data_IF_432555229246
#
_entry.id   IF_432555229246
#
_cell.length_a   1.000
_cell.length_b   1.000
_cell.length_c   1.000
_cell.angle_alpha   90.00
_cell.angle_beta   90.00
_cell.angle_gamma   90.00
#
_symmetry.space_group_name_H-M   'P 1'
#
loop_
_entity.id
_entity.type
_entity.pdbx_description
1 polymer ?
#
# COMPACT_ATOMS: atom_id res chain seq x y z
N UNK A 1 -10.06 18.74 14.07
CA UNK A 1 -8.95 18.39 14.47
C UNK A 1 -9.40 16.64 14.34
N UNK A 2 -8.70 15.92 13.32
CA UNK A 2 -8.45 14.43 13.20
C UNK A 2 -7.42 13.74 14.59
N UNK A 3 -8.50 12.67 14.74
CA UNK A 3 -7.42 11.97 16.12
C UNK A 3 -6.64 11.35 15.19
N UNK A 4 -5.70 10.73 16.14
CA UNK A 4 -4.70 9.92 15.32
C UNK A 4 -5.03 8.78 15.15
N UNK A 5 -5.93 8.03 15.78
CA UNK A 5 -6.80 6.95 15.09
C UNK A 5 -7.16 6.93 13.71
N UNK A 6 -8.03 8.01 13.31
CA UNK A 6 -8.60 8.36 11.86
C UNK A 6 -7.66 8.81 11.04
N UNK A 7 -6.40 9.22 11.44
CA UNK A 7 -5.19 9.86 10.56
C UNK A 7 -4.41 8.27 10.02
N UNK A 8 -4.43 7.51 10.82
CA UNK A 8 -3.78 5.73 10.38
C UNK A 8 -5.23 5.39 9.26
N UNK A 9 -6.27 5.18 9.85
CA UNK A 9 -7.34 4.80 8.98
C UNK A 9 -7.17 5.17 7.59
N UNK A 10 -7.12 6.46 7.64
CA UNK A 10 -7.07 7.45 6.27
C UNK A 10 -5.78 7.22 5.45
N UNK A 11 -4.85 7.12 5.75
CA UNK A 11 -3.42 6.62 5.29
C UNK A 11 -3.65 4.98 4.74
N UNK A 12 -4.46 4.18 5.63
CA UNK A 12 -4.34 3.21 5.21
C UNK A 12 -5.14 2.68 3.95
N UNK A 13 -6.10 3.29 4.12
CA UNK A 13 -7.14 3.43 2.75
C UNK A 13 -6.12 4.11 1.84
N UNK A 14 -5.63 5.35 1.90
CA UNK A 14 -4.79 5.64 0.99
C UNK A 14 -3.70 4.79 0.24
N UNK A 15 -3.34 3.69 1.03
CA UNK A 15 -2.07 3.21 0.44
C UNK A 15 -2.84 2.01 -0.10
N UNK A 16 -4.16 1.08 0.07
CA UNK A 16 -4.71 0.07 -0.19
C UNK A 16 -5.50 0.98 -2.00
N UNK A 17 -5.70 2.22 -1.88
CA UNK A 17 -6.81 2.74 -2.99
C UNK A 17 -4.95 2.98 -3.62
N UNK A 18 -4.16 3.47 -3.80
CA UNK A 18 -2.97 3.97 -4.58
C UNK A 18 -1.96 2.29 -4.90
N UNK A 19 -1.85 1.15 -3.91
CA UNK A 19 -1.35 0.09 -4.33
C UNK A 19 -2.59 -1.01 -5.65
N UNK A 20 -3.99 -0.72 -5.73
CA UNK A 20 -4.84 -0.96 -6.06
C UNK A 20 -5.01 -0.54 -7.59
N UNK A 21 -4.71 0.62 -7.70
CA UNK A 21 -4.58 1.34 -8.80
C UNK A 21 -3.07 1.46 -9.58
N UNK A 22 -2.04 1.27 -8.87
CA UNK A 22 -0.71 0.83 -9.55
C UNK A 22 -0.70 -0.28 -10.16
N UNK A 23 -1.37 -1.30 -9.09
CA UNK A 23 -1.31 -3.05 -9.81
C UNK A 23 -2.24 -2.78 -11.21
N UNK A 24 -3.27 -2.14 -11.41
CA UNK A 24 -4.12 -2.29 -11.97
C UNK A 24 -3.62 -1.63 -13.53
N UNK A 25 -2.52 -0.59 -13.05
CA UNK A 25 -2.14 0.09 -14.31
C UNK A 25 -1.16 -0.96 -14.68
N UNK A 26 -0.07 -1.31 -13.72
CA UNK A 26 1.14 -2.39 -14.35
C UNK A 26 0.27 -4.03 -14.93
N UNK A 27 -0.73 -4.25 -13.72
CA UNK A 27 -1.06 -5.35 -14.80
C UNK A 27 -1.87 -5.31 -16.15
N UNK A 28 -2.80 -4.44 -15.85
CA UNK A 28 -3.62 -4.19 -16.98
C UNK A 28 -2.93 -3.54 -18.37
N UNK A 29 -1.85 -3.39 -18.45
CA UNK A 29 -1.22 -3.26 -19.69
C UNK A 29 -0.44 -4.45 -20.28
N UNK A 30 -0.60 -5.00 -19.38
CA UNK A 30 0.27 -6.70 -19.53
C UNK A 30 -0.79 -7.28 -20.69
N UNK A 31 -0.97 -6.87 -21.79
CA UNK A 31 -2.09 -7.67 -22.80
C UNK A 31 -2.74 -9.10 -23.46
N UNK A 32 -2.80 -9.03 -21.80
CA UNK A 32 -3.32 -10.71 -21.75
C UNK A 32 -4.17 -10.95 -20.88
N UNK A 33 -5.88 -10.85 -21.46
CA UNK A 33 -7.08 -11.28 -21.25
C UNK A 33 -7.21 -12.17 -19.85
N UNK A 34 -6.70 -13.25 -19.06
CA UNK A 34 -6.81 -14.35 -18.42
C UNK A 34 -6.79 -13.19 -16.69
N UNK A 35 -6.16 -12.31 -16.73
CA UNK A 35 -5.54 -12.07 -15.55
C UNK A 35 -6.90 -11.28 -14.99
N UNK A 36 -7.70 -11.07 -14.59
CA UNK A 36 -9.05 -10.44 -13.89
C UNK A 36 -9.05 -11.20 -12.34
N UNK A 37 -8.96 -12.51 -11.95
CA UNK A 37 -8.98 -12.85 -10.77
C UNK A 37 -7.64 -12.75 -10.03
N UNK A 38 -6.75 -11.99 -10.75
CA UNK A 38 -5.46 -11.68 -9.74
C UNK A 38 -5.55 -10.02 -9.43
N UNK A 39 -5.95 -9.47 -9.68
CA UNK A 39 -6.22 -8.26 -9.28
C UNK A 39 -7.15 -8.21 -7.94
N UNK A 40 -8.21 -8.89 -8.22
CA UNK A 40 -9.02 -9.25 -7.21
C UNK A 40 -8.43 -9.79 -5.77
N UNK A 41 -7.85 -10.58 -6.16
CA UNK A 41 -7.35 -11.49 -5.02
C UNK A 41 -5.77 -10.40 -4.33
N UNK A 42 -5.20 -9.86 -5.29
CA UNK A 42 -4.62 -9.03 -4.39
C UNK A 42 -5.21 -7.71 -3.60
N UNK A 43 -6.17 -7.34 -4.16
CA UNK A 43 -6.84 -6.26 -3.31
C UNK A 43 -7.72 -7.13 -1.66
N UNK A 44 -8.23 -7.73 -2.09
CA UNK A 44 -8.32 -8.47 -1.26
C UNK A 44 -7.64 -8.78 0.18
N UNK A 45 -6.21 -9.24 -0.24
CA UNK A 45 -5.56 -9.72 0.34
C UNK A 45 -4.56 -8.24 1.15
N UNK A 46 -4.77 -7.31 0.37
CA UNK A 46 -3.80 -5.50 0.79
C UNK A 46 -5.25 -5.21 2.15
N UNK A 47 -6.43 -5.59 2.15
CA UNK A 47 -7.44 -4.92 2.91
C UNK A 47 -7.32 -5.34 3.84
N UNK A 48 -7.35 -7.06 3.49
CA UNK A 48 -7.51 -7.38 4.97
C UNK A 48 -6.26 -7.54 5.88
N UNK A 49 -5.41 -7.78 5.51
CA UNK A 49 -3.84 -7.19 5.63
C UNK A 49 -3.54 -5.82 6.77
N UNK A 50 -4.59 -4.96 5.59
CA UNK A 50 -3.93 -3.93 6.43
C UNK A 50 -5.04 -3.80 7.92
N UNK A 51 -6.53 -3.85 6.93
CA UNK A 51 -7.69 -4.27 8.30
C UNK A 51 -7.18 -5.00 9.58
N UNK A 52 -6.28 -5.67 9.73
CA UNK A 52 -6.39 -6.96 10.85
C UNK A 52 -5.29 -6.21 11.41
N UNK A 53 -3.75 -5.63 10.79
CA UNK A 53 -2.75 -5.08 11.57
C UNK A 53 -3.61 -3.22 12.27
N UNK A 54 -4.84 -2.69 11.61
CA UNK A 54 -5.16 -2.06 12.86
C UNK A 54 -6.05 -2.08 13.69
N UNK A 55 -7.01 -3.58 13.66
CA UNK A 55 -7.75 -3.92 14.58
C UNK A 55 -6.31 -4.54 15.26
N UNK A 56 -5.56 -5.20 15.23
CA UNK A 56 -4.34 -5.80 16.35
C UNK A 56 -3.93 -4.20 17.36
N UNK A 57 -3.34 -3.40 16.01
CA UNK A 57 -3.09 -1.80 16.75
C UNK A 57 -4.17 -1.32 17.62
N UNK A 58 -5.60 -1.32 17.52
CA UNK A 58 -6.23 -0.15 18.36
C UNK A 58 -6.89 -1.04 19.33
N UNK A 59 -6.23 -2.67 19.31
CA UNK A 59 -6.93 -3.45 20.71
C UNK A 59 -5.87 -3.49 21.10
N UNK A 60 -4.59 -2.96 21.34
CA UNK A 60 -3.64 -2.89 21.99
C UNK A 60 -2.42 -3.75 22.17
N UNK A 61 -2.28 -5.22 21.32
CA UNK A 61 -1.95 -6.08 21.51
C UNK A 61 -0.33 -5.95 21.55
N UNK A 62 0.75 -6.75 22.54
CA UNK A 62 2.10 -6.69 22.51
C UNK A 62 2.47 -6.98 21.45
N UNK A 63 2.30 -7.16 20.07
CA UNK A 63 2.71 -7.08 18.80
C UNK A 63 2.61 -6.02 17.66
N UNK A 64 1.06 -5.42 18.17
CA UNK A 64 0.60 -4.97 17.32
C UNK A 64 1.39 -4.16 16.01
N UNK A 65 2.27 -2.91 16.71
CA UNK A 65 2.93 -2.12 15.76
C UNK A 65 4.16 -3.09 15.28
N UNK A 66 4.77 -4.13 15.60
CA UNK A 66 5.84 -4.81 14.77
C UNK A 66 5.08 -5.44 13.54
N UNK A 67 4.01 -5.91 13.46
CA UNK A 67 2.98 -6.56 12.58
C UNK A 67 2.77 -5.31 11.79
N UNK A 68 2.06 -4.68 12.26
CA UNK A 68 2.01 -2.96 11.47
C UNK A 68 2.97 -3.00 10.99
N UNK A 69 3.93 -2.07 11.11
CA UNK A 69 5.77 -2.41 10.34
C UNK A 69 5.60 -3.19 9.33
N UNK A 70 5.71 -4.64 9.72
CA UNK A 70 5.96 -5.64 9.00
C UNK A 70 5.03 -5.58 7.78
N UNK A 71 3.69 -5.17 7.67
CA UNK A 71 2.56 -4.86 6.70
C UNK A 71 3.19 -4.05 5.90
N UNK A 72 3.42 -2.47 6.36
CA UNK A 72 3.88 -1.25 6.15
C UNK A 72 5.16 -1.87 4.78
N UNK A 73 6.25 -2.64 5.43
CA UNK A 73 7.70 -2.73 5.06
C UNK A 73 7.52 -3.83 3.69
N UNK A 74 6.18 -4.58 3.77
CA UNK A 74 5.74 -5.54 2.43
C UNK A 74 5.38 -4.96 1.35
N UNK A 75 4.12 -3.56 1.64
CA UNK A 75 3.71 -2.52 0.93
C UNK A 75 4.98 -1.89 0.26
N UNK A 76 5.69 -1.40 0.66
CA UNK A 76 6.65 -0.26 0.20
C UNK A 76 7.71 -1.19 -0.55
N UNK A 77 7.94 -2.61 -0.75
CA UNK A 77 8.67 -3.09 -1.05
C UNK A 77 7.84 -3.31 -2.62
N UNK A 78 6.57 -3.42 -2.51
CA UNK A 78 5.86 -3.87 -3.50
C UNK A 78 5.58 -2.46 -4.25
N UNK A 79 5.51 -1.33 -3.50
CA UNK A 79 5.69 -0.37 -4.61
C UNK A 79 7.06 0.15 -5.27
N UNK A 80 8.16 -0.48 -4.48
CA UNK A 80 9.85 -0.33 -4.96
C UNK A 80 9.46 -1.59 -6.52
N UNK A 81 9.01 -2.30 -6.37
CA UNK A 81 8.87 -3.42 -7.43
C UNK A 81 7.99 -2.61 -8.46
N UNK A 82 7.04 -1.84 -8.27
CA UNK A 82 6.21 -1.41 -9.63
C UNK A 82 7.18 -0.38 -10.10
N UNK A 83 7.62 0.48 -9.52
CA UNK A 83 9.09 1.29 -10.14
C UNK A 83 9.82 0.94 -10.63
N UNK A 84 10.61 -0.40 -10.11
CA UNK A 84 11.24 -1.03 -11.26
C UNK A 84 10.90 -1.64 -12.57
N UNK A 85 9.31 -2.44 -12.10
CA UNK A 85 8.99 -2.92 -13.39
C UNK A 85 8.84 -1.25 -14.17
N UNK A 86 7.45 -0.76 -13.81
CA UNK A 86 7.79 0.64 -14.77
C UNK A 86 8.32 1.46 -15.64
N UNK A 87 10.02 1.47 -15.04
CA UNK A 87 10.89 1.93 -15.65
C UNK A 87 11.95 1.00 -17.15
N UNK A 88 11.41 -0.39 -17.00
CA UNK A 88 12.14 -1.31 -17.80
C UNK A 88 10.85 -2.01 -18.77
N UNK A 89 9.95 -2.25 -18.13
CA UNK A 89 8.82 -2.52 -19.26
C UNK A 89 7.40 -1.67 -19.61
N UNK A 90 7.25 -0.60 -19.37
CA UNK A 90 6.21 0.75 -19.48
C UNK A 90 6.30 1.43 -20.90
N UNK A 91 5.65 1.90 -21.56
CA UNK A 91 5.75 3.17 -22.27
C UNK A 91 6.18 3.97 -21.65
N UNK A 92 6.99 4.97 -22.03
CA UNK A 92 7.56 6.52 -21.72
C UNK A 92 6.53 7.39 -20.64
N UNK A 93 5.11 7.39 -21.21
CA UNK A 93 4.17 8.32 -20.47
C UNK A 93 3.24 7.20 -19.38
N UNK A 94 3.15 5.43 -19.40
CA UNK A 94 2.69 5.49 -18.32
C UNK A 94 3.52 4.88 -17.32
N UNK A 95 4.83 4.51 -17.61
CA UNK A 95 6.00 4.96 -16.61
C UNK A 95 5.83 5.95 -15.55
N UNK A 96 6.04 7.39 -16.26
CA UNK A 96 5.85 8.22 -15.24
C UNK A 96 4.73 8.06 -14.10
N UNK A 97 3.44 7.57 -14.98
CA UNK A 97 2.14 7.33 -14.23
C UNK A 97 2.21 7.05 -12.79
N UNK A 98 2.86 5.10 -13.10
CA UNK A 98 3.06 4.59 -12.41
C UNK A 98 4.21 4.23 -11.32
N UNK A 99 5.27 5.70 -11.69
CA UNK A 99 6.37 5.97 -10.98
C UNK A 99 5.83 6.74 -9.99
N UNK A 100 5.07 7.98 -10.33
CA UNK A 100 4.66 8.68 -9.47
C UNK A 100 2.92 8.04 -8.58
N UNK A 101 2.21 7.55 -8.93
CA UNK A 101 1.73 6.80 -8.19
C UNK A 101 2.48 5.97 -6.94
N UNK A 102 3.54 5.17 -7.32
CA UNK A 102 4.30 4.42 -6.15
C UNK A 102 5.08 4.92 -5.28
N UNK A 103 5.42 6.51 -6.18
CA UNK A 103 6.30 7.62 -5.01
C UNK A 103 5.21 8.30 -3.80
N UNK A 104 3.74 8.10 -4.53
CA UNK A 104 2.98 9.09 -3.60
C UNK A 104 2.62 7.79 -2.46
N UNK A 105 2.68 6.48 -2.55
CA UNK A 105 2.18 4.83 -2.18
C UNK A 105 3.01 5.30 -0.72
N UNK A 106 4.64 5.36 -1.33
CA UNK A 106 5.85 5.05 -0.80
C UNK A 106 5.87 6.26 0.35
N UNK A 107 5.25 7.78 0.35
CA UNK A 107 4.81 8.44 1.00
C UNK A 107 3.95 8.61 1.97
N UNK A 108 2.44 7.97 1.55
CA UNK A 108 1.82 7.90 2.68
C UNK A 108 2.04 6.58 3.83
N UNK A 109 3.28 5.55 3.18
CA UNK A 109 3.79 4.46 4.34
C UNK A 109 4.95 5.34 5.35
N UNK A 110 4.92 6.23 4.87
CA UNK A 110 6.14 6.89 5.74
C UNK A 110 5.67 8.05 6.48
N UNK A 111 4.59 8.72 6.06
CA UNK A 111 3.28 9.17 6.96
C UNK A 111 3.10 8.04 8.24
N UNK A 112 2.81 6.86 7.68
CA UNK A 112 2.17 5.86 8.67
C UNK A 112 3.25 5.87 9.88
N UNK A 113 4.55 5.72 9.28
CA UNK A 113 5.54 5.08 10.07
C UNK A 113 5.53 6.40 11.10
N UNK A 114 5.54 7.40 10.68
CA UNK A 114 5.61 8.85 12.29
C UNK A 114 3.89 8.84 13.01
N UNK A 115 2.92 8.23 12.36
CA UNK A 115 1.73 8.45 13.38
C UNK A 115 1.63 7.25 13.95
N UNK A 116 2.14 6.05 13.76
CA UNK A 116 2.32 5.07 14.20
C UNK A 116 2.81 5.00 15.26
N UNK A 117 4.52 5.57 15.09
CA UNK A 117 5.07 5.55 16.55
C UNK A 117 4.79 6.41 17.28
N UNK A 118 3.75 7.37 17.23
CA UNK A 118 2.37 8.17 18.62
C UNK A 118 2.08 7.67 19.05
N UNK A 119 1.69 6.46 18.79
CA UNK A 119 1.06 5.61 19.87
C UNK A 119 1.45 4.77 20.46
N UNK A 120 2.50 4.51 20.09
CA UNK A 120 4.08 3.68 21.05
C UNK A 120 4.59 4.65 22.14
N UNK A 121 4.40 5.89 21.82
CA UNK A 121 4.67 7.10 22.41
C UNK A 121 3.87 6.87 24.19
#
# INVERSE_FOLDING_TARGET
MTTIKHKLILNSLAIIFLFSLTNTLVNGLQLNQLLQPINLKALLFVTILYGWALFRLFTHKRFAFSFFNFVNFVYSAGFLSYVAIASVQQTKHMAVITITLSLLGLMSILMIWRTAKQIKA
#
